data_IF_131328646654
#
_entry.id   IF_131328646654
#
_cell.length_a   1.000
_cell.length_b   1.000
_cell.length_c   1.000
_cell.angle_alpha   90.00
_cell.angle_beta   90.00
_cell.angle_gamma   90.00
#
_symmetry.space_group_name_H-M   'P 1'
#
loop_
_entity.id
_entity.type
_entity.pdbx_description
1 polymer ?
#
# COMPACT_ATOMS: atom_id res chain seq x y z
N UNK A 1 -8.52 16.82 23.56
CA UNK A 1 -7.62 16.06 23.23
C UNK A 1 -6.49 15.78 24.11
N UNK A 2 -6.14 16.99 25.13
CA UNK A 2 -4.27 17.50 25.72
C UNK A 2 -4.42 15.53 26.55
N UNK A 3 -3.18 15.76 26.61
CA UNK A 3 -2.67 14.47 27.26
C UNK A 3 -3.46 13.29 26.51
N UNK A 4 -4.45 13.00 25.73
CA UNK A 4 -4.67 11.71 25.61
C UNK A 4 -4.01 10.78 24.71
N UNK A 5 -3.37 9.62 25.31
CA UNK A 5 -2.73 8.24 25.00
C UNK A 5 -3.05 7.59 24.23
N UNK A 6 -2.30 7.42 22.84
CA UNK A 6 -2.87 6.69 21.43
C UNK A 6 -1.54 6.21 21.42
N UNK A 7 -1.59 4.50 21.18
CA UNK A 7 -0.97 3.76 20.33
C UNK A 7 -1.29 3.16 19.16
N UNK A 8 -0.44 3.58 18.16
CA UNK A 8 -0.56 3.33 16.67
C UNK A 8 0.66 2.05 16.57
N UNK A 9 -0.28 0.87 15.90
CA UNK A 9 0.40 -0.37 15.37
C UNK A 9 0.90 -0.26 13.75
N UNK A 10 2.15 -0.46 13.74
CA UNK A 10 2.50 0.02 12.09
C UNK A 10 3.28 1.60 12.25
N UNK A 11 4.47 1.78 11.11
CA UNK A 11 5.29 3.07 10.81
C UNK A 11 5.36 2.44 9.53
N UNK A 12 4.50 2.42 8.99
CA UNK A 12 4.95 2.28 7.36
C UNK A 12 4.12 3.66 6.31
N UNK A 13 2.78 3.97 6.17
CA UNK A 13 2.07 5.23 5.63
C UNK A 13 1.12 5.69 6.43
N UNK A 14 -0.01 5.01 6.70
CA UNK A 14 -1.40 5.39 7.55
C UNK A 14 -0.54 6.01 9.11
N UNK A 15 0.23 5.00 9.49
CA UNK A 15 0.28 4.73 10.94
C UNK A 15 1.51 6.90 11.55
N UNK A 16 2.28 6.81 10.40
CA UNK A 16 3.16 8.02 10.55
C UNK A 16 2.38 9.05 10.09
N UNK A 17 1.74 9.60 8.91
CA UNK A 17 0.58 10.00 8.73
C UNK A 17 -0.05 10.38 9.79
N UNK A 18 -0.96 9.28 10.83
CA UNK A 18 -1.97 9.62 11.57
C UNK A 18 -1.40 9.86 12.87
N UNK A 19 -0.17 9.36 13.50
CA UNK A 19 0.48 10.14 14.53
C UNK A 19 1.27 12.05 14.14
N UNK A 20 1.29 12.31 13.26
CA UNK A 20 1.85 13.68 13.07
C UNK A 20 0.11 14.25 13.26
N UNK A 21 -0.98 13.97 13.43
CA UNK A 21 -2.08 15.17 13.06
C UNK A 21 -2.20 14.35 14.39
N UNK A 22 -2.23 13.91 15.07
CA UNK A 22 -2.23 13.35 16.65
C UNK A 22 -1.46 14.16 17.66
N UNK A 23 -0.54 14.31 17.47
CA UNK A 23 0.73 14.94 18.05
C UNK A 23 0.47 16.62 18.06
N UNK A 24 -0.02 16.83 16.54
CA UNK A 24 -0.41 18.33 16.75
C UNK A 24 -1.39 18.90 17.27
N UNK A 25 -2.24 18.06 17.24
CA UNK A 25 -3.68 18.03 18.05
C UNK A 25 -3.47 17.95 19.87
N UNK A 26 -1.90 17.43 20.09
CA UNK A 26 -1.88 17.57 21.10
C UNK A 26 -2.15 16.30 22.43
N UNK A 27 -2.35 15.10 21.32
CA UNK A 27 -2.07 13.73 21.77
C UNK A 27 -0.57 13.23 22.20
N UNK A 28 -0.66 12.38 23.32
CA UNK A 28 0.62 11.61 23.35
C UNK A 28 0.94 10.36 22.63
N UNK A 29 1.56 10.28 21.70
CA UNK A 29 1.84 8.79 20.68
C UNK A 29 2.79 8.41 20.58
N UNK A 30 2.39 7.17 21.25
CA UNK A 30 3.34 5.98 20.64
C UNK A 30 2.82 5.08 19.22
N UNK A 31 4.00 5.10 18.57
CA UNK A 31 4.60 3.95 17.25
C UNK A 31 5.13 3.28 17.72
N UNK A 32 4.01 1.67 17.28
CA UNK A 32 5.00 0.49 17.23
C UNK A 32 5.06 -0.51 16.63
N UNK A 33 6.21 -0.86 15.98
CA UNK A 33 6.39 -1.48 14.59
C UNK A 33 7.26 -2.74 14.96
N UNK A 34 6.94 -3.67 14.51
CA UNK A 34 8.08 -5.12 14.25
C UNK A 34 8.79 -5.32 13.31
N UNK A 35 9.33 -4.11 12.67
CA UNK A 35 10.63 -4.23 12.16
C UNK A 35 11.75 -2.88 12.88
N UNK A 36 13.19 -3.55 12.68
CA UNK A 36 13.91 -3.12 13.69
C UNK A 36 13.53 -1.23 12.86
N UNK A 37 13.37 -0.73 12.20
CA UNK A 37 13.61 0.55 11.74
C UNK A 37 12.28 0.79 10.08
N UNK A 38 12.85 1.60 9.57
CA UNK A 38 11.83 1.89 8.01
C UNK A 38 12.60 0.85 7.24
N UNK A 39 11.50 -0.01 6.79
CA UNK A 39 11.89 -1.15 5.66
C UNK A 39 12.28 -0.80 4.76
N UNK A 40 13.48 -1.24 4.60
CA UNK A 40 13.65 -0.52 2.70
C UNK A 40 13.00 -1.59 1.67
N UNK A 41 13.29 -0.45 0.59
CA UNK A 41 12.81 -1.18 -0.91
C UNK A 41 10.99 -1.30 -1.22
N UNK A 42 10.71 -1.88 -1.60
CA UNK A 42 9.01 -1.96 -1.95
C UNK A 42 8.61 -1.44 -3.07
N UNK A 43 7.14 -1.27 -3.66
CA UNK A 43 7.21 -0.77 -5.38
C UNK A 43 6.64 0.90 -4.77
N UNK A 44 6.91 1.19 -6.38
CA UNK A 44 5.86 2.71 -6.41
C UNK A 44 4.67 3.08 -6.11
N UNK A 45 4.53 3.75 -5.35
CA UNK A 45 3.13 4.36 -4.85
C UNK A 45 2.51 5.65 -5.57
N UNK A 46 1.38 5.71 -5.57
CA UNK A 46 1.09 6.98 -5.73
C UNK A 46 0.13 7.78 -4.80
N UNK A 47 0.47 9.25 -4.89
CA UNK A 47 -0.34 10.08 -3.88
C UNK A 47 -0.83 10.91 -4.63
N UNK A 48 -2.35 10.78 -4.80
CA UNK A 48 -3.40 11.50 -5.70
C UNK A 48 -4.55 11.97 -5.20
N UNK A 49 -5.20 12.85 -5.89
CA UNK A 49 -6.49 13.60 -5.61
C UNK A 49 -6.59 14.16 -3.91
N UNK A 50 -7.49 13.79 -3.18
CA UNK A 50 -7.36 14.55 -1.24
C UNK A 50 -6.31 14.25 -1.05
N UNK A 51 -5.03 13.14 -1.36
CA UNK A 51 -3.99 13.16 -0.45
C UNK A 51 -3.20 14.11 -0.73
N UNK A 52 -2.80 14.39 -2.26
CA UNK A 52 -2.26 15.61 -2.39
C UNK A 52 -2.36 16.74 -1.75
N UNK A 53 -3.56 16.74 -1.21
CA UNK A 53 -3.91 18.22 -0.30
C UNK A 53 -3.67 18.11 1.18
N UNK A 54 -3.82 16.68 1.50
CA UNK A 54 -2.93 16.06 2.89
C UNK A 54 -1.79 16.45 2.90
N UNK A 55 -1.02 15.63 1.95
CA UNK A 55 0.19 16.25 2.00
C UNK A 55 0.80 17.61 1.91
N UNK A 56 -0.01 18.85 1.79
CA UNK A 56 0.22 20.31 1.48
C UNK A 56 0.24 20.61 2.77
N UNK A 57 -1.44 20.03 3.86
CA UNK A 57 -1.46 20.76 5.02
C UNK A 57 -1.07 19.77 5.73
N UNK A 58 0.52 19.07 5.62
CA UNK A 58 1.21 18.86 6.39
C UNK A 58 2.05 19.12 6.09
N UNK A 59 2.49 20.35 5.26
CA UNK A 59 3.69 20.55 4.73
C UNK A 59 5.00 19.35 4.03
N UNK A 60 4.68 18.35 3.23
CA UNK A 60 5.54 17.72 2.88
C UNK A 60 5.20 17.31 1.43
N UNK A 61 4.26 17.96 0.88
CA UNK A 61 3.99 17.92 -0.80
C UNK A 61 5.26 18.13 -1.33
N UNK A 62 5.93 19.52 -1.24
CA UNK A 62 7.26 19.68 -2.14
C UNK A 62 8.32 18.48 -2.14
N UNK A 63 8.61 18.12 -0.84
CA UNK A 63 9.79 16.75 -0.51
C UNK A 63 9.23 15.62 -0.96
N UNK A 64 7.71 14.98 -1.21
CA UNK A 64 7.57 13.98 -1.56
C UNK A 64 7.65 14.15 -2.95
N UNK A 65 7.33 15.40 -3.77
CA UNK A 65 7.93 15.42 -5.15
C UNK A 65 9.00 15.30 -5.58
N UNK A 66 10.41 15.92 -4.84
CA UNK A 66 11.27 15.81 -5.28
C UNK A 66 11.91 14.48 -5.03
N UNK A 67 11.02 13.21 -4.16
CA UNK A 67 11.40 11.90 -4.29
C UNK A 67 10.51 11.15 -5.31
N UNK A 68 9.91 11.86 -6.29
CA UNK A 68 9.32 11.11 -7.40
C UNK A 68 9.54 10.06 -8.35
N UNK A 69 9.49 9.24 -8.76
CA UNK A 69 9.68 8.15 -9.47
C UNK A 69 10.19 8.80 -11.03
N UNK A 70 10.19 10.05 -11.39
CA UNK A 70 10.16 10.76 -12.69
C UNK A 70 10.19 9.88 -13.79
N UNK A 71 9.34 9.25 -14.22
CA UNK A 71 9.64 8.24 -15.22
C UNK A 71 8.82 9.05 -16.19
N UNK A 72 9.23 8.83 -17.64
CA UNK A 72 9.24 9.43 -19.22
C UNK A 72 8.60 8.66 -20.05
N UNK A 73 7.91 7.46 -19.50
CA UNK A 73 6.78 6.64 -20.68
C UNK A 73 7.17 4.99 -20.37
N UNK A 74 6.66 4.22 -20.84
CA UNK A 74 6.96 2.75 -20.74
C UNK A 74 6.94 2.17 -22.30
N UNK A 75 7.61 1.21 -22.28
CA UNK A 75 7.25 0.13 -23.41
C UNK A 75 7.16 -1.26 -23.29
N UNK A 76 6.34 -1.95 -24.28
CA UNK A 76 6.06 -3.59 -23.70
C UNK A 76 7.03 -4.37 -24.73
N UNK A 77 7.83 -5.01 -24.49
CA UNK A 77 8.60 -6.03 -25.39
C UNK A 77 7.75 -7.60 -25.19
N UNK A 78 8.31 -8.43 -26.27
CA UNK A 78 7.79 -9.82 -26.34
C UNK A 78 9.15 -10.19 -25.80
N UNK A 79 9.09 -11.88 -25.74
CA UNK A 79 10.13 -12.72 -25.24
C UNK A 79 11.60 -12.49 -25.97
N UNK A 80 11.33 -11.77 -27.05
CA UNK A 80 13.01 -11.91 -27.36
C UNK A 80 13.35 -10.31 -27.67
N UNK A 81 12.93 -9.65 -26.44
CA UNK A 81 13.12 -8.81 -26.70
C UNK A 81 12.29 -7.30 -28.03
N UNK A 82 11.95 -7.58 -28.57
CA UNK A 82 11.07 -6.62 -29.73
C UNK A 82 10.51 -5.95 -29.06
N UNK A 83 10.06 -4.43 -29.17
CA UNK A 83 9.44 -3.85 -28.98
C UNK A 83 7.90 -4.21 -29.48
N UNK A 84 6.93 -4.60 -28.92
CA UNK A 84 5.94 -4.50 -28.79
C UNK A 84 5.03 -3.05 -29.13
N UNK A 85 4.92 -1.62 -28.07
CA UNK A 85 4.41 -0.79 -28.26
C UNK A 85 5.49 0.18 -27.34
N UNK A 86 5.57 1.50 -27.44
CA UNK A 86 6.00 2.24 -26.85
C UNK A 86 5.01 3.45 -26.28
N UNK A 87 4.86 4.56 -25.07
CA UNK A 87 4.49 5.56 -24.99
C UNK A 87 5.13 6.88 -24.62
N UNK A 88 5.33 7.51 -24.32
CA UNK A 88 5.52 8.73 -23.50
C UNK A 88 4.07 9.51 -22.84
N UNK A 89 2.85 8.85 -22.96
CA UNK A 89 2.23 9.59 -22.56
C UNK A 89 1.63 9.43 -20.68
N UNK A 90 2.34 8.56 -21.20
CA UNK A 90 1.76 7.79 -19.31
C UNK A 90 2.88 5.78 -18.48
N UNK A 91 2.49 5.80 -17.89
CA UNK A 91 3.14 4.32 -17.25
C UNK A 91 2.05 3.38 -16.55
N UNK A 92 2.40 2.16 -16.70
CA UNK A 92 1.65 1.39 -16.11
C UNK A 92 1.93 1.23 -14.46
N UNK A 93 2.64 1.89 -14.09
CA UNK A 93 2.45 2.09 -12.41
C UNK A 93 2.02 2.92 -12.38
N UNK A 94 2.37 4.64 -13.04
CA UNK A 94 1.96 5.91 -12.59
C UNK A 94 0.78 5.98 -12.96
N UNK A 95 0.25 5.85 -14.14
CA UNK A 95 -0.82 6.10 -14.86
C UNK A 95 -0.69 7.30 -15.57
N UNK A 96 -1.47 8.56 -15.73
CA UNK A 96 -0.58 9.54 -16.82
C UNK A 96 0.25 10.41 -16.14
N UNK A 97 1.15 10.93 -17.65
CA UNK A 97 2.37 11.60 -17.25
C UNK A 97 1.76 13.08 -16.89
N UNK A 98 0.90 13.77 -16.84
CA UNK A 98 0.89 15.07 -16.96
C UNK A 98 -0.33 15.22 -15.81
N UNK A 99 -0.32 14.33 -15.51
CA UNK A 99 -1.48 14.42 -14.21
C UNK A 99 -0.53 15.16 -12.79
N UNK A 100 -1.37 15.78 -12.12
CA UNK A 100 -0.99 16.21 -11.13
C UNK A 100 -0.16 15.18 -9.65
N UNK A 101 -0.70 14.00 -10.02
CA UNK A 101 -0.58 13.07 -8.89
C UNK A 101 1.56 12.57 -8.80
N UNK A 102 1.57 12.26 -7.53
CA UNK A 102 3.28 11.82 -7.26
C UNK A 102 3.52 10.97 -7.32
N UNK A 103 4.03 10.07 -8.38
CA UNK A 103 4.44 8.48 -7.97
C UNK A 103 5.79 8.29 -7.19
N UNK A 104 5.94 7.96 -6.49
CA UNK A 104 6.75 7.33 -5.43
C UNK A 104 7.45 6.24 -4.82
N UNK A 105 8.65 6.25 -4.22
CA UNK A 105 8.84 4.29 -3.82
C UNK A 105 8.13 4.72 -2.26
N UNK A 106 7.72 3.56 -2.27
CA UNK A 106 7.38 3.29 -0.62
C UNK A 106 8.01 3.88 0.70
N UNK A 107 9.41 3.17 0.27
CA UNK A 107 10.23 3.45 1.77
C UNK A 107 10.69 5.39 1.46
N UNK A 108 10.73 5.92 0.74
CA UNK A 108 10.92 7.07 0.23
C UNK A 108 9.87 8.36 1.14
N UNK A 109 8.42 7.54 0.40
CA UNK A 109 7.14 8.19 1.39
C UNK A 109 6.98 8.25 2.77
N UNK A 110 7.18 6.66 3.23
CA UNK A 110 7.82 6.34 4.43
C UNK A 110 8.59 6.92 5.16
N UNK A 111 9.61 7.13 4.86
CA UNK A 111 10.73 8.06 5.19
C UNK A 111 10.78 9.68 5.49
N UNK A 112 9.58 10.29 4.47
CA UNK A 112 9.38 11.71 4.32
C UNK A 112 8.58 11.54 5.56
N UNK A 113 7.42 11.15 5.66
CA UNK A 113 5.98 10.76 7.06
C UNK A 113 6.77 10.49 8.01
N UNK A 114 7.45 9.98 8.78
CA UNK A 114 8.67 9.37 9.27
C UNK A 114 9.13 10.88 9.79
N UNK A 115 10.07 11.66 9.40
CA UNK A 115 10.46 12.72 9.33
C UNK A 115 9.69 13.95 9.81
N UNK A 116 8.60 14.12 9.28
CA UNK A 116 7.31 15.06 9.42
C UNK A 116 7.26 14.93 10.86
N UNK A 117 7.02 13.68 11.51
CA UNK A 117 6.49 13.81 13.04
C UNK A 117 7.49 14.03 13.68
N UNK A 118 8.56 14.21 13.83
CA UNK A 118 9.24 15.25 14.88
C UNK A 118 9.56 14.70 15.96
N UNK A 119 9.60 15.31 17.38
CA UNK A 119 10.35 14.83 18.21
C UNK A 119 9.24 14.68 19.29
N UNK A 120 8.01 14.53 18.67
CA UNK A 120 6.80 14.87 19.97
C UNK A 120 6.13 13.32 19.61
N UNK A 121 6.44 12.70 19.11
CA UNK A 121 5.80 11.08 18.77
C UNK A 121 7.44 10.07 19.18
N UNK A 122 6.94 8.74 19.95
CA UNK A 122 7.59 7.71 20.27
C UNK A 122 7.63 6.70 19.76
N UNK A 123 8.83 6.51 18.74
CA UNK A 123 8.52 5.18 17.95
C UNK A 123 9.10 3.85 18.62
N UNK A 124 8.60 3.11 18.88
CA UNK A 124 9.12 1.24 19.72
C UNK A 124 9.54 0.64 17.95
N UNK A 125 10.37 0.20 17.42
CA UNK A 125 10.81 -0.12 16.42
C UNK A 125 11.26 -1.97 17.70
N UNK A 126 11.12 -2.90 16.22
CA UNK A 126 11.29 -4.39 16.58
C UNK A 126 10.73 -4.89 17.95
N UNK A 127 9.28 -4.59 17.82
CA UNK A 127 8.37 -5.02 18.94
C UNK A 127 6.81 -4.45 18.44
N UNK A 128 5.89 -5.67 18.61
CA UNK A 128 4.90 -5.54 18.30
C UNK A 128 3.38 -5.88 19.19
N UNK A 129 2.44 -5.47 18.99
CA UNK A 129 1.12 -6.07 20.15
C UNK A 129 1.45 -7.67 20.51
N UNK A 130 1.02 -8.02 21.47
CA UNK A 130 0.79 -9.50 21.80
C UNK A 130 -0.42 -9.42 22.63
N UNK A 131 -0.94 -8.66 22.70
CA UNK A 131 -2.12 -9.02 23.48
C UNK A 131 -2.64 -7.57 24.02
N UNK A 132 -4.51 -7.26 23.45
CA UNK A 132 -5.03 -6.29 24.35
C UNK A 132 -5.98 -6.67 25.27
N UNK A 133 -6.37 -5.88 26.13
CA UNK A 133 -7.48 -6.08 26.94
C UNK A 133 -8.14 -4.47 27.23
N UNK A 134 -9.14 -4.60 26.99
CA UNK A 134 -10.04 -3.49 26.99
C UNK A 134 -10.68 -3.11 27.95
N UNK A 135 -10.56 -1.88 28.80
CA UNK A 135 -11.44 -1.33 29.96
C UNK A 135 -12.08 -0.23 29.73
N UNK A 136 -13.04 -0.17 30.69
CA UNK A 136 -13.78 1.11 30.59
C UNK A 136 -13.31 2.84 30.05
N UNK A 137 -11.94 2.72 30.65
CA UNK A 137 -11.20 3.91 30.71
C UNK A 137 -10.16 3.76 29.50
N UNK A 138 -9.41 2.64 29.73
CA UNK A 138 -8.37 3.03 28.81
C UNK A 138 -7.71 0.64 28.11
N UNK A 139 -7.14 1.16 27.51
CA UNK A 139 -6.82 -0.51 27.05
C UNK A 139 -5.49 -1.22 27.55
N UNK A 140 -5.39 -1.46 28.48
CA UNK A 140 -4.05 -2.68 28.65
C UNK A 140 -3.48 -3.04 27.59
N UNK A 141 -2.16 -2.94 26.93
CA UNK A 141 -1.40 -2.97 26.12
C UNK A 141 -0.11 -3.87 26.48
N UNK A 142 0.10 -5.54 26.14
CA UNK A 142 1.04 -6.20 26.59
C UNK A 142 2.04 -6.15 24.91
N UNK A 143 3.03 -6.00 25.38
CA UNK A 143 4.30 -5.73 23.82
C UNK A 143 4.87 -7.55 23.49
N UNK A 144 5.08 -7.70 22.81
CA UNK A 144 6.03 -8.69 22.78
C UNK A 144 7.44 -8.86 23.28
N UNK A 145 8.08 -7.56 23.41
CA UNK A 145 9.28 -6.98 24.26
C UNK A 145 9.20 -6.58 25.20
N UNK A 146 8.24 -5.20 24.91
CA UNK A 146 8.62 -4.00 25.83
C UNK A 146 7.30 -3.78 26.81
N UNK A 147 6.94 -4.98 27.16
CA UNK A 147 5.94 -4.95 28.90
C UNK A 147 4.87 -5.01 28.41
N UNK A 148 4.25 -4.13 29.64
CA UNK A 148 3.46 -3.67 29.08
C UNK A 148 2.53 -2.43 29.49
N UNK A 149 1.66 -1.71 28.96
CA UNK A 149 1.50 0.12 29.22
C UNK A 149 -0.35 -0.06 28.83
N UNK A 150 -0.48 1.16 29.32
CA UNK A 150 -2.16 1.86 29.24
C UNK A 150 -2.16 2.65 28.34
N UNK A 151 -3.53 2.60 27.37
CA UNK A 151 -3.39 3.70 26.28
C UNK A 151 -5.09 4.18 26.46
N UNK A 152 -5.33 4.91 26.31
CA UNK A 152 -6.83 5.36 26.21
C UNK A 152 -7.48 4.93 24.74
N UNK A 153 -6.30 5.08 23.62
CA UNK A 153 -6.79 5.00 22.21
C UNK A 153 -5.75 3.61 21.82
N UNK A 154 -6.00 2.70 20.65
CA UNK A 154 -4.91 1.69 19.82
C UNK A 154 -5.64 2.36 18.27
N UNK A 155 -4.45 2.26 17.70
CA UNK A 155 -4.93 2.52 16.15
C UNK A 155 -4.46 1.56 15.63
N UNK A 156 -4.86 0.44 15.05
CA UNK A 156 -4.12 -0.38 13.97
C UNK A 156 -4.38 0.03 12.93
N UNK A 157 -2.88 0.20 12.33
CA UNK A 157 -2.25 0.56 10.95
C UNK A 157 -1.69 -0.35 10.46
N UNK A 158 -1.29 -1.33 10.71
CA UNK A 158 -0.34 -2.67 10.65
C UNK A 158 -0.87 -3.51 9.37
N UNK A 159 -1.73 -2.84 8.31
CA UNK A 159 -1.88 -3.33 6.73
C UNK A 159 -2.69 -4.39 6.79
N UNK A 160 -2.29 -4.92 5.47
CA UNK A 160 -3.68 -5.74 4.86
C UNK A 160 -3.41 -7.25 5.96
N UNK A 161 -2.23 -7.65 6.82
CA UNK A 161 -2.07 -8.69 7.42
C UNK A 161 -2.18 -8.01 8.84
N UNK A 162 -2.93 -7.38 8.92
CA UNK A 162 -3.01 -6.46 10.50
C UNK A 162 -3.42 -7.69 11.81
N UNK A 163 -2.14 -8.04 12.42
CA UNK A 163 -2.42 -9.00 13.99
C UNK A 163 -3.07 -8.16 14.68
N UNK A 164 -3.36 -6.59 14.94
CA UNK A 164 -4.11 -5.71 15.70
C UNK A 164 -5.70 -6.31 15.56
N UNK A 165 -5.71 -6.77 13.95
CA UNK A 165 -7.53 -6.86 13.68
C UNK A 165 -7.64 -7.77 14.26
N UNK A 166 -6.79 -8.97 13.52
CA UNK A 166 -6.51 -10.66 14.56
C UNK A 166 -7.30 -10.29 15.89
N UNK A 167 -6.25 -9.87 16.77
CA UNK A 167 -6.87 -9.50 18.42
C UNK A 167 -8.28 -9.11 18.37
N UNK A 168 -8.91 -7.87 17.88
CA UNK A 168 -9.58 -7.30 18.30
C UNK A 168 -10.97 -7.91 17.29
N UNK A 169 -10.53 -8.28 16.22
CA UNK A 169 -11.96 -8.41 15.63
C UNK A 169 -11.92 -10.01 14.74
N UNK A 170 -11.27 -11.12 15.13
CA UNK A 170 -11.20 -12.25 15.13
C UNK A 170 -10.26 -12.67 13.59
N UNK A 171 -9.45 -13.85 13.22
CA UNK A 171 -8.68 -14.26 12.37
C UNK A 171 -9.10 -13.61 11.02
N UNK A 172 -8.25 -13.60 10.08
CA UNK A 172 -8.17 -12.77 8.92
C UNK A 172 -8.84 -13.10 7.66
N UNK A 173 -8.88 -14.35 7.67
CA UNK A 173 -9.80 -14.95 6.76
C UNK A 173 -11.30 -14.45 6.75
N UNK A 174 -11.73 -14.42 7.89
CA UNK A 174 -13.28 -13.49 7.85
C UNK A 174 -12.95 -12.45 7.16
N UNK A 175 -12.39 -11.65 7.03
CA UNK A 175 -12.02 -9.67 6.42
C UNK A 175 -11.33 -10.08 5.02
N UNK A 176 -10.66 -11.07 4.48
CA UNK A 176 -9.78 -10.72 3.46
C UNK A 176 -10.43 -11.76 2.62
N UNK A 177 -10.85 -10.80 1.09
CA UNK A 177 -11.19 -11.29 -0.01
C UNK A 177 -9.53 -11.32 -0.99
N UNK A 178 -9.60 -13.05 -1.40
CA UNK A 178 -8.25 -12.80 -2.22
C UNK A 178 -8.85 -12.71 -3.79
N UNK A 179 -8.17 -11.59 -4.21
CA UNK A 179 -8.29 -10.87 -5.96
C UNK A 179 -8.03 -11.73 -7.21
N UNK A 180 -7.63 -13.17 -6.40
CA UNK A 180 -7.23 -14.19 -7.61
C UNK A 180 -5.28 -14.46 -8.25
N UNK A 181 -4.79 -13.21 -7.49
CA UNK A 181 -3.16 -13.43 -7.69
C UNK A 181 -2.08 -12.54 -6.57
N UNK A 182 -0.89 -12.91 -6.80
CA UNK A 182 0.12 -12.30 -6.06
C UNK A 182 0.89 -11.27 -6.58
N UNK A 183 1.52 -10.53 -5.93
CA UNK A 183 2.26 -9.46 -6.76
C UNK A 183 3.68 -9.27 -5.74
N UNK A 184 5.27 -9.90 -6.63
CA UNK A 184 5.93 -9.97 -6.34
C UNK A 184 6.85 -9.00 -6.53
N UNK A 185 7.72 -8.44 -5.20
CA UNK A 185 8.24 -7.22 -6.24
C UNK A 185 9.96 -6.96 -5.26
N UNK A 186 10.99 -6.68 -6.16
CA UNK A 186 12.43 -6.56 -5.40
C UNK A 186 12.96 -5.69 -6.38
N UNK A 187 14.43 -5.51 -5.58
CA UNK A 187 15.48 -4.40 -6.41
C UNK A 187 16.25 -5.20 -7.19
N UNK A 188 16.79 -4.38 -8.13
CA UNK A 188 18.03 -4.59 -8.96
C UNK A 188 18.84 -3.63 -9.62
N UNK A 189 20.38 -3.70 -9.25
CA UNK A 189 20.83 -2.87 -10.39
C UNK A 189 19.99 -2.48 -11.81
N UNK A 190 20.39 -1.12 -12.13
CA UNK A 190 19.79 -0.51 -13.14
C UNK A 190 20.62 -1.44 -14.59
N UNK A 191 20.64 -2.44 -14.57
CA UNK A 191 21.89 -2.82 -15.74
C UNK A 191 21.35 -2.79 -16.62
N UNK A 192 20.34 -2.43 -17.46
CA UNK A 192 19.46 -2.26 -18.91
C UNK A 192 19.56 -1.12 -19.21
N UNK A 193 20.40 0.06 -18.19
CA UNK A 193 20.36 1.29 -18.82
C UNK A 193 19.02 2.15 -18.57
N UNK A 194 17.72 1.62 -18.31
CA UNK A 194 16.87 2.15 -18.57
C UNK A 194 17.09 3.95 -18.39
N UNK A 195 16.94 4.75 -18.57
CA UNK A 195 16.64 6.14 -18.72
C UNK A 195 15.50 6.85 -18.00
N UNK A 196 14.64 6.61 -16.78
CA UNK A 196 13.55 7.04 -16.34
C UNK A 196 12.26 6.43 -17.39
N UNK A 197 12.53 5.13 -17.49
CA UNK A 197 11.50 4.61 -18.22
C UNK A 197 11.23 2.87 -17.47
N UNK A 198 9.61 2.48 -17.76
CA UNK A 198 9.15 1.47 -17.45
C UNK A 198 9.48 0.29 -18.64
N UNK A 199 9.73 -0.90 -18.60
CA UNK A 199 9.54 -1.83 -19.88
C UNK A 199 8.41 -3.10 -19.04
N UNK A 200 7.77 -3.28 -19.76
CA UNK A 200 6.76 -4.61 -19.36
C UNK A 200 7.09 -5.53 -20.57
N UNK A 201 7.35 -7.10 -19.67
CA UNK A 201 7.50 -8.21 -20.57
C UNK A 201 6.19 -8.91 -20.89
N UNK A 202 5.79 -8.95 -21.92
CA UNK A 202 4.87 -9.85 -22.22
C UNK A 202 5.26 -11.42 -22.88
N UNK A 203 4.30 -12.01 -21.73
CA UNK A 203 5.04 -13.61 -21.94
C UNK A 203 4.06 -14.52 -23.47
N UNK A 204 4.16 -15.48 -24.19
CA UNK A 204 3.45 -15.69 -24.80
C UNK A 204 2.18 -15.97 -24.84
N UNK A 205 1.22 -15.89 -25.18
CA UNK A 205 0.00 -16.03 -25.09
C UNK A 205 -1.03 -14.71 -24.45
N UNK A 206 -0.01 -13.65 -24.74
CA UNK A 206 -0.41 -12.45 -23.94
C UNK A 206 -0.52 -11.84 -22.51
N UNK A 207 0.15 -12.81 -21.98
CA UNK A 207 0.08 -13.30 -20.41
C UNK A 207 0.99 -11.72 -19.52
N UNK A 208 0.39 -11.68 -19.02
CA UNK A 208 1.81 -10.29 -18.03
C UNK A 208 3.04 -11.39 -17.64
N UNK A 209 3.90 -10.89 -17.90
CA UNK A 209 5.26 -11.77 -17.51
C UNK A 209 6.04 -10.99 -16.80
N UNK A 210 6.01 -9.86 -16.47
CA UNK A 210 6.66 -8.47 -15.73
C UNK A 210 6.73 -7.25 -15.60
N UNK A 211 7.32 -6.69 -14.81
CA UNK A 211 7.54 -5.27 -15.02
C UNK A 211 8.87 -4.47 -14.58
N UNK A 212 9.38 -3.89 -15.35
CA UNK A 212 11.12 -3.18 -14.71
C UNK A 212 11.21 -2.11 -14.55
N UNK A 213 11.26 -1.50 -13.96
CA UNK A 213 11.02 0.54 -13.67
C UNK A 213 12.30 1.06 -13.04
N UNK A 214 12.74 2.05 -14.05
CA UNK A 214 14.43 2.46 -13.14
C UNK A 214 14.04 3.37 -12.26
N UNK A 215 14.30 3.74 -11.22
CA UNK A 215 13.95 4.23 -9.92
C UNK A 215 15.62 5.27 -9.69
N UNK A 216 15.35 5.77 -8.51
CA UNK A 216 16.57 6.81 -7.76
C UNK A 216 17.57 6.92 -9.03
N UNK A 217 17.11 7.90 -9.41
CA UNK A 217 17.59 8.25 -10.85
C UNK A 217 18.58 7.66 -11.53
N UNK A 218 18.02 6.41 -11.94
CA UNK A 218 18.57 5.47 -12.53
C UNK A 218 19.99 4.47 -12.32
N UNK A 219 19.95 4.42 -10.70
CA UNK A 219 20.90 3.65 -10.16
C UNK A 219 20.65 2.27 -9.86
N UNK A 220 19.08 1.87 -10.15
CA UNK A 220 18.42 1.03 -9.71
C UNK A 220 17.11 0.32 -10.14
N UNK A 221 16.89 -0.75 -10.21
CA UNK A 221 15.64 -0.66 -10.61
C UNK A 221 14.57 -1.71 -10.24
N UNK A 222 13.16 -1.25 -10.32
CA UNK A 222 12.06 -2.30 -9.34
C UNK A 222 11.57 -3.10 -10.64
N UNK A 223 11.48 -4.55 -9.98
CA UNK A 223 11.27 -5.81 -10.54
C UNK A 223 9.65 -6.08 -10.18
N UNK A 224 8.87 -6.15 -10.97
CA UNK A 224 7.27 -6.45 -10.64
C UNK A 224 6.88 -7.73 -11.25
N UNK A 225 6.64 -8.50 -10.55
CA UNK A 225 5.67 -10.10 -11.39
C UNK A 225 4.55 -10.58 -10.35
N UNK A 226 3.48 -11.11 -11.41
CA UNK A 226 2.51 -11.56 -10.67
C UNK A 226 2.17 -13.06 -10.55
N UNK A 227 1.70 -13.57 -10.00
CA UNK A 227 1.73 -14.85 -9.96
C UNK A 227 -0.14 -15.21 -10.26
N UNK A 228 -0.62 -15.18 -10.91
CA UNK A 228 -2.29 -15.89 -11.58
C UNK A 228 -2.42 -17.25 -10.23
N UNK A 229 -2.99 -17.09 -8.79
CA UNK A 229 -3.46 -18.25 -8.48
C UNK A 229 -4.38 -17.96 -7.44
N UNK A 230 -5.79 -18.82 -7.52
CA UNK A 230 -6.86 -18.72 -6.59
C UNK A 230 -6.31 -19.50 -5.57
N UNK A 231 -5.44 -19.97 -5.34
CA UNK A 231 -5.09 -20.73 -3.64
C UNK A 231 -4.94 -19.08 -2.80
N UNK A 232 -5.80 -19.78 -1.45
CA UNK A 232 -5.41 -19.03 -0.60
C UNK A 232 -4.21 -18.62 0.68
N UNK A 233 -4.26 -17.49 0.70
CA UNK A 233 -2.84 -16.87 1.00
C UNK A 233 -1.77 -17.81 2.23
N UNK A 234 -3.15 -18.30 3.14
CA UNK A 234 -2.39 -19.32 3.84
C UNK A 234 -1.94 -20.58 3.33
N UNK A 235 -2.32 -21.18 2.33
CA UNK A 235 -2.12 -22.27 1.21
C UNK A 235 -0.72 -21.85 1.16
N UNK A 236 -0.69 -20.88 0.09
CA UNK A 236 0.10 -20.22 -1.10
C UNK A 236 1.25 -19.73 -0.58
N UNK A 237 1.13 -18.93 0.92
CA UNK A 237 2.05 -18.25 1.23
C UNK A 237 2.66 -18.49 3.17
N UNK A 238 1.33 -19.25 3.21
CA UNK A 238 1.86 -19.62 5.13
C UNK A 238 2.67 -19.82 5.63
N UNK A 239 3.08 -20.90 5.78
CA UNK A 239 4.33 -21.27 6.50
C UNK A 239 5.74 -21.07 5.87
N UNK A 240 5.78 -20.40 4.32
CA UNK A 240 7.17 -20.51 3.69
C UNK A 240 7.60 -19.67 4.32
N UNK A 241 9.20 -20.34 4.12
CA UNK A 241 10.13 -18.55 4.13
C UNK A 241 10.19 -17.65 3.27
N UNK A 242 10.96 -16.71 3.01
CA UNK A 242 11.13 -15.83 2.02
C UNK A 242 12.02 -16.87 0.66
N UNK A 243 12.91 -17.92 1.29
CA UNK A 243 13.66 -18.72 0.30
C UNK A 243 12.82 -19.25 -0.60
N UNK A 244 11.68 -20.26 0.12
CA UNK A 244 10.65 -20.84 -0.15
C UNK A 244 9.36 -19.87 -1.29
N UNK A 245 9.51 -18.96 -0.94
CA UNK A 245 8.49 -17.80 -1.67
C UNK A 245 9.86 -17.50 -3.25
N UNK A 246 11.00 -17.41 -2.81
CA UNK A 246 11.71 -16.89 -4.23
C UNK A 246 12.10 -18.26 -5.04
N UNK A 247 11.77 -19.66 -4.71
CA UNK A 247 11.78 -20.93 -4.92
C UNK A 247 10.35 -20.94 -5.62
N UNK A 248 8.76 -20.37 -5.44
CA UNK A 248 8.05 -20.72 -5.59
C UNK A 248 8.18 -19.72 -7.10
N UNK A 249 8.40 -18.29 -6.85
CA UNK A 249 8.96 -17.18 -8.49
C UNK A 249 9.74 -17.74 -9.49
N UNK A 250 10.42 -18.82 -9.25
CA UNK A 250 11.40 -18.73 -9.57
C UNK A 250 10.81 -20.35 -10.71
N UNK A 251 10.26 -20.82 -10.14
CA UNK A 251 9.65 -22.15 -10.92
C UNK A 251 8.20 -21.87 -11.81
N UNK A 252 7.66 -20.44 -11.07
CA UNK A 252 6.84 -19.89 -12.06
C UNK A 252 6.78 -19.47 -13.25
N UNK A 253 8.29 -18.73 -13.13
CA UNK A 253 8.93 -17.99 -14.77
C UNK A 253 10.17 -18.80 -14.96
N UNK A 254 10.21 -20.52 -14.45
CA UNK A 254 11.09 -20.96 -15.29
C UNK A 254 11.47 -20.75 -16.81
N UNK A 255 10.21 -20.63 -17.48
CA UNK A 255 10.34 -20.81 -19.05
C UNK A 255 10.39 -19.36 -19.37
N UNK A 256 10.33 -18.34 -18.77
CA UNK A 256 10.27 -16.51 -19.26
C UNK A 256 11.52 -17.01 -19.98
N UNK A 257 11.33 -15.87 -20.71
CA UNK A 257 12.21 -15.47 -21.60
C UNK A 257 12.51 -13.70 -21.48
N UNK A 258 12.68 -13.02 -22.73
CA UNK A 258 14.02 -11.61 -22.39
C UNK A 258 14.72 -11.87 -21.31
N UNK A 259 14.73 -10.90 -20.78
CA UNK A 259 15.46 -10.43 -19.27
C UNK A 259 15.40 -11.37 -18.16
N UNK A 260 14.30 -12.13 -18.19
CA UNK A 260 13.49 -12.62 -16.97
C UNK A 260 14.72 -13.67 -15.99
N UNK A 261 15.25 -14.40 -16.86
CA UNK A 261 15.82 -15.37 -16.29
C UNK A 261 17.58 -14.84 -14.85
N UNK A 262 17.70 -13.45 -15.74
CA UNK A 262 18.72 -12.59 -15.00
C UNK A 262 18.39 -12.06 -13.69
N UNK A 263 16.76 -11.71 -14.28
CA UNK A 263 16.09 -10.52 -13.00
C UNK A 263 15.62 -11.53 -11.61
N UNK A 264 15.76 -13.17 -11.90
CA UNK A 264 15.95 -14.13 -11.51
C UNK A 264 16.67 -14.34 -10.16
N UNK A 265 18.00 -14.26 -11.42
CA UNK A 265 19.34 -14.48 -10.38
C UNK A 265 19.73 -13.13 -9.64
N UNK A 266 19.51 -12.00 -9.83
CA UNK A 266 19.12 -10.97 -9.31
C UNK A 266 18.23 -11.21 -7.63
N UNK A 267 17.34 -11.60 -8.22
CA UNK A 267 16.41 -11.35 -6.91
C UNK A 267 16.59 -12.92 -5.59
N UNK A 268 17.71 -13.70 -5.78
CA UNK A 268 18.08 -14.51 -4.80
C UNK A 268 18.82 -13.75 -4.40
N UNK A 269 20.06 -12.73 -4.37
CA UNK A 269 20.72 -11.70 -3.71
C UNK A 269 19.63 -10.45 -2.88
N UNK A 270 18.30 -10.48 -3.34
CA UNK A 270 18.24 -9.41 -2.87
C UNK A 270 17.17 -9.16 -2.04
N UNK A 271 17.75 -8.16 -0.99
CA UNK A 271 17.41 -8.80 0.41
C UNK A 271 15.86 -7.80 0.80
N UNK A 272 15.28 -6.89 0.18
CA UNK A 272 14.42 -6.38 -0.04
C UNK A 272 13.25 -6.90 -1.25
N UNK A 273 13.11 -8.30 -1.40
CA UNK A 273 12.00 -9.06 -2.32
C UNK A 273 10.75 -9.25 -1.25
N UNK A 274 9.62 -9.14 -1.96
CA UNK A 274 8.28 -9.08 -1.18
C UNK A 274 7.98 -9.88 -2.09
N UNK A 275 6.84 -11.03 -1.35
CA UNK A 275 5.72 -11.37 -2.23
C UNK A 275 4.57 -11.12 -1.52
N UNK A 276 3.54 -11.07 -2.16
CA UNK A 276 2.38 -10.37 -1.09
C UNK A 276 1.11 -10.89 -1.80
N UNK A 277 0.04 -11.37 -1.39
CA UNK A 277 -1.21 -11.15 -1.77
C UNK A 277 -1.60 -10.26 -2.40
N UNK A 278 -2.60 -10.08 -3.74
CA UNK A 278 -3.48 -9.07 -4.05
C UNK A 278 -4.77 -9.30 -3.60
N UNK A 279 -5.30 -8.79 -3.11
CA UNK A 279 -6.33 -8.67 -1.72
C UNK A 279 -7.16 -7.49 -1.16
N UNK A 280 -8.25 -7.50 -0.94
CA UNK A 280 -8.89 -6.55 -0.16
C UNK A 280 -9.47 -7.01 1.01
N UNK A 281 -9.89 -5.97 2.17
CA UNK A 281 -10.12 -6.34 3.17
C UNK A 281 -11.38 -5.45 3.09
N UNK A 282 -12.72 -6.32 3.51
CA UNK A 282 -14.43 -5.91 3.94
C UNK A 282 -13.96 -6.30 5.54
N UNK A 283 -14.86 -5.37 6.25
CA UNK A 283 -15.28 -5.11 7.35
C UNK A 283 -16.41 -4.43 7.55
N UNK A 284 -17.52 -4.83 8.46
CA UNK A 284 -19.00 -4.10 8.95
C UNK A 284 -18.28 -2.84 9.54
N UNK A 285 -17.64 -2.92 10.59
CA UNK A 285 -17.19 -1.88 10.81
C UNK A 285 -15.87 -1.91 11.40
N UNK A 286 -14.96 -0.66 11.50
CA UNK A 286 -13.43 -0.28 11.57
C UNK A 286 -12.81 -0.18 12.98
N UNK A 287 -14.26 -0.37 13.89
CA UNK A 287 -13.97 0.01 15.42
C UNK A 287 -14.69 -0.88 16.05
N UNK A 288 -13.97 -1.01 16.96
CA UNK A 288 -14.39 -2.00 18.42
C UNK A 288 -13.72 -1.49 19.65
N UNK A 289 -14.75 -1.30 20.91
CA UNK A 289 -14.46 -0.11 21.81
C UNK A 289 -13.51 0.97 21.60
N UNK A 290 -12.78 0.58 22.27
CA UNK A 290 -11.60 1.93 22.16
C UNK A 290 -10.30 1.50 20.92
N UNK A 291 -10.72 0.13 20.09
CA UNK A 291 -9.68 0.40 19.20
C UNK A 291 -10.47 0.45 17.73
N UNK A 292 -9.44 1.09 16.80
CA UNK A 292 -9.91 1.06 15.29
C UNK A 292 -8.94 0.94 14.35
N UNK A 293 -9.03 0.58 13.02
CA UNK A 293 -7.89 0.49 12.23
C UNK A 293 -8.32 1.65 11.15
N UNK A 294 -7.37 1.61 10.47
CA UNK A 294 -6.58 2.72 9.34
C UNK A 294 -5.69 2.53 8.56
N UNK A 295 -6.37 2.50 6.89
CA UNK A 295 -5.40 2.33 5.96
C UNK A 295 -5.77 0.79 5.69
N UNK A 296 -4.82 -0.23 4.91
CA UNK A 296 -5.07 -1.33 4.77
C UNK A 296 -5.71 -2.44 5.68
N UNK A 297 -5.03 -2.11 7.12
CA UNK A 297 -5.92 -2.63 8.34
C UNK A 297 -7.37 -2.69 8.33
N UNK A 298 -8.10 -2.08 7.64
CA UNK A 298 -9.58 -1.61 7.89
C UNK A 298 -10.01 -1.96 6.45
N UNK A 299 -9.68 -1.15 5.19
CA UNK A 299 -9.95 -1.90 3.99
C UNK A 299 -9.01 -1.11 3.16
N UNK A 300 -8.22 -2.11 3.04
CA UNK A 300 -7.09 -2.21 1.80
C UNK A 300 -8.19 -2.24 0.41
N UNK A 301 -7.43 -1.71 -0.53
CA UNK A 301 -8.44 -1.41 -2.12
C UNK A 301 -7.42 -2.82 -2.95
N UNK A 302 -6.57 -3.56 -2.46
CA UNK A 302 -5.58 -4.15 -3.57
C UNK A 302 -4.90 -3.50 -3.85
N UNK A 303 -3.65 -4.24 -4.15
CA UNK A 303 -2.63 -3.28 -5.21
C UNK A 303 -3.54 -2.67 -6.54
N UNK A 304 -4.58 -3.52 -7.21
CA UNK A 304 -4.91 -3.00 -8.85
C UNK A 304 -5.81 -2.00 -8.28
N UNK A 305 -6.19 -1.43 -7.20
CA UNK A 305 -6.97 0.13 -7.09
C UNK A 305 -6.02 0.77 -7.39
N UNK A 306 -4.51 1.17 -7.30
CA UNK A 306 -3.64 1.74 -7.49
C UNK A 306 -4.10 3.06 -6.29
N UNK A 307 -4.61 2.93 -5.35
CA UNK A 307 -4.92 3.91 -4.40
C UNK A 307 -5.21 4.19 -2.86
N UNK A 308 -4.00 2.11 -2.58
CA UNK A 308 -4.49 2.04 -1.12
C UNK A 308 -3.90 3.44 -0.22
N UNK A 309 -2.37 3.92 -0.65
CA UNK A 309 -1.93 4.66 -0.09
C UNK A 309 -2.49 5.95 -0.17
N UNK A 310 -3.18 6.28 -1.11
CA UNK A 310 -4.30 7.81 -1.05
C UNK A 310 -5.07 7.92 -0.26
N UNK A 311 -5.61 6.77 -0.30
CA UNK A 311 -7.35 6.32 0.78
C UNK A 311 -6.54 6.11 2.74
N UNK A 312 -5.33 5.36 2.60
CA UNK A 312 -5.02 5.60 3.94
C UNK A 312 -3.97 6.87 4.57
N UNK A 313 -3.77 7.57 3.42
CA UNK A 313 -3.27 9.31 4.21
C UNK A 313 -4.55 9.97 4.36
N UNK A 314 -5.76 9.55 3.56
CA UNK A 314 -7.01 10.58 3.86
C UNK A 314 -7.73 10.23 4.66
N UNK A 315 -7.64 8.77 5.61
CA UNK A 315 -8.24 8.32 6.50
C UNK A 315 -7.76 8.57 7.41
N UNK A 316 -6.49 8.47 7.41
CA UNK A 316 -5.52 9.06 8.49
C UNK A 316 -5.97 10.56 9.11
N UNK A 317 -5.71 11.42 7.94
CA UNK A 317 -6.50 12.48 8.45
C UNK A 317 -8.03 12.81 8.77
N UNK A 318 -8.39 11.97 8.74
CA UNK A 318 -9.95 12.15 8.85
C UNK A 318 -10.34 11.40 10.29
N UNK A 319 -9.39 10.34 10.60
CA UNK A 319 -9.34 9.88 11.86
C UNK A 319 -9.06 10.94 13.17
N UNK A 320 -7.89 11.70 12.85
CA UNK A 320 -7.73 12.70 13.70
C UNK A 320 -8.52 13.71 13.83
N UNK A 321 -8.46 14.59 12.22
CA UNK A 321 -9.61 15.34 12.60
C UNK A 321 -10.86 14.91 13.50
N UNK A 322 -11.58 13.85 13.10
CA UNK A 322 -12.49 13.88 14.12
C UNK A 322 -12.67 13.46 15.40
N UNK A 323 -11.37 12.57 15.77
CA UNK A 323 -11.13 12.87 17.44
C UNK A 323 -10.96 14.04 17.82
N UNK A 324 -10.61 15.14 17.12
CA UNK A 324 -9.95 16.48 17.46
C UNK A 324 -11.86 17.36 17.32
N UNK A 325 -12.55 16.69 16.62
CA UNK A 325 -14.12 17.69 16.88
C UNK A 325 -14.69 17.06 17.85
N UNK A 326 -14.47 16.18 17.99
CA UNK A 326 -15.27 15.15 19.21
C UNK A 326 -14.44 15.61 20.55
N UNK A 327 -13.70 15.94 20.36
CA UNK A 327 -12.76 16.59 22.07
C UNK A 327 -12.57 15.23 22.95
N UNK A 328 -11.82 14.54 21.84
CA UNK A 328 -11.27 13.01 22.12
C UNK A 328 -12.45 11.81 22.69
N UNK A 329 -13.58 12.01 22.69
CA UNK A 329 -14.46 11.30 22.41
C UNK A 329 -14.62 10.19 21.57
N UNK A 330 -13.88 8.98 21.53
CA UNK A 330 -13.59 8.02 20.66
C UNK A 330 -14.96 7.66 20.31
N UNK A 331 -15.77 7.00 20.81
CA UNK A 331 -17.02 6.47 20.52
C UNK A 331 -17.54 7.42 19.23
N UNK A 332 -17.96 8.60 19.46
CA UNK A 332 -18.48 9.94 18.81
C UNK A 332 -17.38 9.91 17.65
N UNK A 333 -16.41 10.32 17.60
CA UNK A 333 -14.68 10.17 16.85
C UNK A 333 -15.06 8.90 16.12
N UNK A 334 -14.87 7.91 16.02
CA UNK A 334 -14.99 6.72 15.52
C UNK A 334 -16.40 6.28 14.48
N UNK A 335 -17.64 6.37 15.12
CA UNK A 335 -18.81 6.58 14.19
C UNK A 335 -18.59 7.68 13.57
N UNK A 336 -18.29 8.65 13.52
CA UNK A 336 -18.04 10.17 12.68
C UNK A 336 -16.89 9.44 11.61
N UNK A 337 -15.67 8.79 12.03
CA UNK A 337 -14.62 8.75 10.97
C UNK A 337 -15.48 7.86 10.05
N UNK A 338 -15.72 6.27 10.13
CA UNK A 338 -16.31 5.59 9.16
C UNK A 338 -17.58 6.02 8.74
N UNK A 339 -18.58 6.88 9.34
CA UNK A 339 -19.43 7.74 8.33
C UNK A 339 -19.14 8.10 7.44
N UNK A 340 -17.99 9.71 7.52
CA UNK A 340 -17.26 10.17 6.60
C UNK A 340 -16.82 9.48 5.48
N UNK A 341 -15.49 8.27 5.73
CA UNK A 341 -14.96 7.79 4.60
C UNK A 341 -15.06 6.65 4.21
N UNK A 342 -16.18 5.84 4.48
CA UNK A 342 -16.65 4.25 4.22
C UNK A 342 -16.77 4.53 2.47
N UNK A 343 -17.74 5.97 2.35
CA UNK A 343 -18.20 5.57 0.54
C UNK A 343 -17.08 5.74 0.15
N UNK A 344 -16.07 6.73 0.22
CA UNK A 344 -14.67 6.72 -0.69
C UNK A 344 -13.95 5.46 -0.61
N UNK A 345 -14.12 4.82 0.97
CA UNK A 345 -13.53 3.15 0.65
C UNK A 345 -13.78 2.41 0.29
N UNK A 346 -15.13 2.15 0.23
CA UNK A 346 -15.74 1.34 -0.89
C UNK A 346 -15.66 2.02 -2.73
N UNK A 347 -15.78 3.25 -3.10
CA UNK A 347 -15.53 3.33 -4.35
C UNK A 347 -14.09 3.13 -4.66
N UNK A 348 -13.48 2.88 -3.90
CA UNK A 348 -11.89 2.79 -4.42
C UNK A 348 -11.77 1.30 -4.12
N UNK A 349 -12.09 0.46 -3.10
CA UNK A 349 -12.39 -0.93 -3.69
C UNK A 349 -12.80 -1.43 -4.67
N UNK A 350 -14.26 -0.85 -5.02
CA UNK A 350 -14.78 -0.45 -6.29
C UNK A 350 -13.68 -1.06 -7.49
N UNK A 351 -12.88 -0.30 -7.83
CA UNK A 351 -12.51 0.51 -8.69
C UNK A 351 -11.22 -0.74 -8.88
N UNK A 352 -11.19 -1.64 -7.94
CA UNK A 352 -10.19 -2.97 -8.07
C UNK A 352 -10.70 -3.76 -8.49
N UNK A 353 -11.86 -4.17 -8.27
CA UNK A 353 -13.05 -5.03 -8.85
C UNK A 353 -13.44 -4.91 -10.48
N UNK A 354 -13.44 -3.85 -11.35
CA UNK A 354 -13.86 -3.08 -11.91
C UNK A 354 -11.79 -3.36 -12.91
N UNK A 355 -11.31 -3.26 -12.66
CA UNK A 355 -10.05 -3.35 -13.16
C UNK A 355 -9.75 -5.16 -13.53
N UNK A 356 -9.75 -5.51 -12.55
CA UNK A 356 -10.04 -7.09 -12.50
C UNK A 356 -10.90 -7.75 -13.81
N UNK A 357 -12.01 -7.13 -13.62
CA UNK A 357 -13.22 -7.73 -14.41
C UNK A 357 -13.07 -7.28 -15.73
N UNK A 358 -12.55 -6.38 -15.84
CA UNK A 358 -11.84 -5.75 -17.28
C UNK A 358 -10.73 -6.60 -18.10
N UNK A 359 -9.79 -7.19 -17.02
CA UNK A 359 -8.37 -7.59 -17.13
C UNK A 359 -8.87 -9.51 -17.73
N UNK A 360 -9.94 -9.72 -17.00
CA UNK A 360 -10.53 -10.84 -17.02
C UNK A 360 -11.64 -11.11 -18.55
N UNK A 361 -11.88 -9.79 -18.94
CA UNK A 361 -12.65 -9.86 -20.09
C UNK A 361 -11.96 -10.01 -21.58
N UNK A 362 -10.74 -8.94 -21.45
CA UNK A 362 -9.80 -9.48 -22.33
C UNK A 362 -9.12 -9.95 -22.49
N UNK A 363 -8.76 -11.13 -21.51
CA UNK A 363 -8.01 -12.41 -21.04
C UNK A 363 -9.21 -13.11 -22.73
N UNK A 364 -10.30 -13.28 -22.09
CA UNK A 364 -11.36 -13.96 -22.58
C UNK A 364 -12.03 -13.71 -24.10
N UNK A 365 -11.91 -12.66 -23.95
CA UNK A 365 -11.75 -11.67 -25.84
C UNK A 365 -10.89 -12.05 -26.66
N UNK A 366 -9.89 -12.87 -26.45
CA UNK A 366 -8.09 -13.46 -27.51
C UNK A 366 -8.87 -14.04 -28.60
N UNK A 367 -8.62 -13.15 -29.84
CA UNK A 367 -9.12 -14.03 -31.12
C UNK A 367 -9.45 -12.62 -32.13
N UNK A 368 -9.47 -11.30 -31.33
CA UNK A 368 -10.22 -10.30 -31.42
C UNK A 368 -9.22 -9.06 -31.84
N UNK A 369 -8.56 -8.09 -32.56
CA UNK A 369 -7.61 -7.66 -32.04
C UNK A 369 -8.31 -6.36 -30.70
N UNK A 370 -7.21 -6.47 -29.98
CA UNK A 370 -7.57 -5.54 -28.78
C UNK A 370 -7.76 -4.16 -29.25
N UNK A 371 -9.05 -3.83 -29.34
CA UNK A 371 -9.42 -2.24 -29.49
C UNK A 371 -9.18 -1.31 -28.29
N UNK A 372 -8.60 -2.25 -26.86
CA UNK A 372 -8.89 -1.43 -25.79
C UNK A 372 -7.02 -1.68 -25.67
N UNK A 373 -6.11 -0.06 -25.62
CA UNK A 373 -4.91 -0.34 -24.86
C UNK A 373 -4.68 -1.12 -22.96
N UNK A 374 -3.89 -2.12 -23.20
CA UNK A 374 -4.20 -2.96 -22.14
C UNK A 374 -3.38 -2.08 -21.01
N UNK A 375 -2.95 -0.64 -20.76
CA UNK A 375 -2.86 -0.13 -20.01
C UNK A 375 -3.53 1.12 -19.79
N UNK A 376 -5.14 0.93 -20.52
CA UNK A 376 -6.06 2.60 -19.99
C UNK A 376 -6.58 2.40 -18.09
N UNK A 377 -6.66 3.35 -18.03
CA UNK A 377 -6.93 3.52 -16.39
C UNK A 377 -8.43 4.37 -16.73
N UNK A 378 -9.85 3.09 -16.89
CA UNK A 378 -10.39 3.07 -17.56
C UNK A 378 -11.36 4.69 -17.31
N UNK A 379 -12.49 5.18 -17.86
CA UNK A 379 -13.33 6.63 -17.60
C UNK A 379 -14.10 6.19 -16.33
N UNK A 380 -13.73 7.13 -15.61
CA UNK A 380 -14.43 6.91 -13.89
C UNK A 380 -13.40 7.07 -12.74
N UNK A 381 -12.22 6.80 -13.29
CA UNK A 381 -10.88 6.41 -12.27
C UNK A 381 -10.74 7.40 -11.43
N UNK A 382 -10.52 8.78 -12.17
CA UNK A 382 -10.21 10.04 -11.80
C UNK A 382 -11.43 10.53 -11.15
N UNK A 383 -12.55 10.38 -11.50
CA UNK A 383 -13.96 10.54 -10.79
C UNK A 383 -14.15 9.88 -9.55
N UNK A 384 -13.69 8.89 -9.04
CA UNK A 384 -13.24 8.21 -7.72
C UNK A 384 -12.68 8.75 -6.79
N UNK A 385 -10.99 9.04 -7.76
CA UNK A 385 -9.97 9.40 -7.05
C UNK A 385 -10.18 10.88 -6.24
N UNK A 386 -11.13 11.56 -6.90
CA UNK A 386 -11.21 13.19 -6.69
C UNK A 386 -12.36 13.10 -6.18
N UNK A 387 -13.57 12.02 -5.68
CA UNK A 387 -14.68 12.13 -5.03
C UNK A 387 -14.89 12.10 -3.78
N UNK A 388 -13.98 12.67 -2.71
CA UNK A 388 -13.85 13.17 -1.61
C UNK A 388 -13.14 14.58 -1.03
N UNK A 389 -13.89 15.21 -0.44
CA UNK A 389 -13.53 16.71 -0.07
C UNK A 389 -12.65 16.94 0.91
N UNK A 390 -11.81 16.92 1.50
CA UNK A 390 -11.41 17.04 2.81
C UNK A 390 -11.98 18.03 3.46
N UNK A 391 -12.67 18.04 4.90
CA UNK A 391 -12.87 18.95 5.55
C UNK A 391 -11.99 19.69 6.25
N UNK A 392 -11.99 20.56 6.88
CA UNK A 392 -10.93 21.36 7.94
C UNK A 392 -11.28 21.10 9.21
N UNK A 393 -10.42 20.63 10.09
CA UNK A 393 -10.64 20.14 11.36
C UNK A 393 -9.70 21.26 12.23
#
# INVERSE_FOLDING_TARGET
MRNTRVLISGASIAGPALAYWLDRYGCQVTVVERAAGPRPGGQAIDVRGPALEVCARMGVLEEIRTHRTGLRGMSMVDGDGKELFSTTERTASGGQLDSPDVEILRDDLSSVLLAAGGDGIEYLFNDSIASLAQGPDEVAVTFHRGGSRAFDIVVAADGVHSSTRALVFGPEEKFLHHMGGYLGVWTVPNYLGLDRWEVIYQMPGDVWGGMVMSVRENTEARVYIGIDSDEPPAELLGSRTVSDQKRLVAERYRDARWEMPRLLEYMWGAPDFHLDVAAQIHMDSWSRGRVTLVGDAGYCGSPMSGQSTSVAMVGAYVLAGELKAAGGDHTAAFAAYERELRGYAVANQQLALDNKARKDAETTSRGQEPDTNPTDIGDGFYEVVNSYTLKDY
#
